data_IF_693732894192
#
_entry.id   IF_693732894192
#
_cell.length_a   1.000
_cell.length_b   1.000
_cell.length_c   1.000
_cell.angle_alpha   90.00
_cell.angle_beta   90.00
_cell.angle_gamma   90.00
#
_symmetry.space_group_name_H-M   'P 1'
#
loop_
_entity.id
_entity.type
_entity.pdbx_description
1 polymer ?
#
# COMPACT_ATOMS: atom_id res chain seq x y z
N UNK A 1 23.63 -7.25 43.44
CA UNK A 1 23.33 -8.32 42.86
C UNK A 1 21.36 -7.89 43.45
N UNK A 2 20.87 -8.12 42.30
CA UNK A 2 20.52 -8.62 40.83
C UNK A 2 19.45 -7.75 40.28
N UNK A 3 19.58 -7.90 39.28
CA UNK A 3 19.03 -7.31 38.21
C UNK A 3 17.67 -7.72 37.56
N UNK A 4 15.90 -6.81 38.45
CA UNK A 4 14.98 -7.78 37.43
C UNK A 4 14.69 -6.80 36.62
N UNK A 5 14.73 -6.82 35.14
CA UNK A 5 14.65 -6.38 34.16
C UNK A 5 13.30 -7.48 33.98
N UNK A 6 11.81 -6.97 33.87
CA UNK A 6 10.97 -6.70 33.85
C UNK A 6 10.90 -6.75 32.40
N UNK A 7 11.07 -7.88 31.37
CA UNK A 7 10.65 -7.19 29.66
C UNK A 7 9.35 -7.75 29.95
N UNK A 8 8.76 -6.76 29.67
CA UNK A 8 7.29 -6.63 28.95
C UNK A 8 7.23 -6.70 27.31
N UNK A 9 7.46 -8.42 27.36
CA UNK A 9 6.63 -8.69 26.02
C UNK A 9 5.05 -7.83 25.89
N UNK A 10 5.15 -6.69 25.50
CA UNK A 10 3.96 -6.08 25.04
C UNK A 10 3.90 -6.93 23.24
N UNK A 11 2.97 -7.91 23.22
CA UNK A 11 3.07 -8.90 22.18
C UNK A 11 2.42 -7.65 20.71
N UNK A 12 3.26 -7.68 19.86
CA UNK A 12 2.93 -7.64 18.33
C UNK A 12 2.03 -8.50 17.97
N UNK A 13 0.54 -7.20 18.47
CA UNK A 13 -0.92 -7.47 17.58
C UNK A 13 -0.53 -7.52 16.18
N UNK A 14 0.21 -8.38 15.28
CA UNK A 14 0.57 -8.46 14.31
C UNK A 14 -1.05 -8.32 14.16
N UNK A 15 -2.07 -7.28 13.45
CA UNK A 15 -2.96 -7.42 12.78
C UNK A 15 -3.47 -8.49 12.00
N UNK A 16 -4.23 -9.59 12.64
CA UNK A 16 -4.80 -10.30 11.31
C UNK A 16 -5.32 -9.75 9.76
N UNK A 17 -4.65 -9.02 9.30
CA UNK A 17 -4.85 -8.76 7.97
C UNK A 17 -5.48 -9.78 6.96
N UNK A 18 -6.43 -10.05 6.48
CA UNK A 18 -6.73 -10.97 5.44
C UNK A 18 -6.00 -11.16 4.56
N UNK A 19 -5.91 -11.99 3.98
CA UNK A 19 -4.66 -12.11 2.41
C UNK A 19 -5.56 -11.12 1.46
N UNK A 20 -6.85 -11.28 1.45
CA UNK A 20 -7.24 -10.56 0.53
C UNK A 20 -7.30 -9.16 0.59
N UNK A 21 -7.17 -7.86 2.07
CA UNK A 21 -6.82 -6.91 2.22
C UNK A 21 -5.59 -6.36 1.96
N UNK A 22 -4.20 -7.54 2.52
CA UNK A 22 -3.32 -7.21 1.89
C UNK A 22 -2.92 -7.04 0.24
N UNK A 23 -3.42 -7.93 -0.34
CA UNK A 23 -3.50 -8.01 -1.81
C UNK A 23 -4.09 -6.42 -2.63
N UNK A 24 -5.02 -6.23 -1.72
CA UNK A 24 -5.98 -5.06 -2.03
C UNK A 24 -4.25 -3.44 -1.84
N UNK A 25 -4.08 -3.72 -0.10
CA UNK A 25 -3.15 -2.93 0.03
C UNK A 25 -2.06 -2.81 -0.75
N UNK A 26 -1.28 -4.31 -1.48
CA UNK A 26 -0.11 -3.69 -2.54
C UNK A 26 -0.90 -3.59 -3.83
N UNK A 27 -2.11 -3.73 -4.36
CA UNK A 27 -2.73 -2.70 -5.30
C UNK A 27 -3.15 -1.65 -5.45
N UNK A 28 -3.50 -0.83 -4.31
CA UNK A 28 -3.49 0.62 -4.01
C UNK A 28 -2.26 1.37 -4.12
N UNK A 29 -1.25 0.58 -2.93
CA UNK A 29 -0.01 1.50 -3.39
C UNK A 29 0.80 1.56 -4.81
N UNK A 30 0.42 0.25 -5.35
CA UNK A 30 0.77 0.02 -6.55
C UNK A 30 0.12 1.27 -7.82
N UNK A 31 -1.10 1.26 -7.71
CA UNK A 31 -1.60 2.22 -8.88
C UNK A 31 -1.43 3.47 -8.29
N UNK A 32 -1.35 3.97 -7.12
CA UNK A 32 -0.80 4.92 -6.59
C UNK A 32 0.91 5.36 -6.76
N UNK A 33 1.80 4.87 -6.72
CA UNK A 33 2.95 4.43 -7.48
C UNK A 33 3.68 4.95 -8.95
N UNK A 34 2.43 4.28 -9.56
CA UNK A 34 2.35 4.31 -11.24
C UNK A 34 2.15 5.19 -11.72
N UNK A 35 0.41 5.98 -11.23
CA UNK A 35 0.14 7.29 -11.72
C UNK A 35 0.71 8.12 -11.03
N UNK A 36 1.71 8.35 -9.70
CA UNK A 36 2.47 9.30 -9.28
C UNK A 36 3.79 9.39 -9.97
N UNK A 37 4.17 8.52 -10.92
CA UNK A 37 5.46 8.24 -12.00
C UNK A 37 6.71 8.00 -11.16
N UNK A 38 6.37 7.00 -9.66
CA UNK A 38 6.98 6.74 -8.91
C UNK A 38 7.64 5.36 -9.02
N UNK A 39 8.19 4.78 -10.39
CA UNK A 39 8.72 3.91 -10.78
C UNK A 39 9.37 2.96 -9.81
N UNK A 40 10.48 3.45 -9.09
CA UNK A 40 11.26 2.71 -7.97
C UNK A 40 10.11 1.82 -6.95
N UNK A 41 9.44 3.33 -6.72
CA UNK A 41 8.40 2.53 -5.46
C UNK A 41 7.42 1.70 -6.16
N UNK A 42 6.82 1.82 -7.34
CA UNK A 42 5.72 1.18 -7.97
C UNK A 42 6.77 -0.84 -8.32
N UNK A 43 7.97 -0.81 -8.43
CA UNK A 43 8.81 -1.75 -8.80
C UNK A 43 8.92 -2.37 -7.44
N UNK A 44 9.36 -1.91 -6.59
CA UNK A 44 9.51 -2.38 -5.11
C UNK A 44 8.04 -3.52 -4.47
N UNK A 45 6.78 -2.50 -4.50
CA UNK A 45 5.98 -3.12 -4.56
C UNK A 45 5.20 -4.38 -5.04
N UNK A 46 5.95 -4.07 -6.80
CA UNK A 46 5.53 -5.63 -7.82
C UNK A 46 6.07 -6.27 -7.28
N UNK A 47 7.21 -6.23 -6.90
CA UNK A 47 8.16 -7.79 -6.33
C UNK A 47 7.62 -7.90 -4.70
N UNK A 48 7.52 -7.53 -3.98
CA UNK A 48 6.99 -7.65 -2.65
C UNK A 48 5.32 -8.26 -2.86
N UNK A 49 4.57 -7.83 -3.87
CA UNK A 49 3.76 -8.40 -3.96
C UNK A 49 3.77 -9.66 -5.02
N UNK A 50 4.64 -10.33 -5.54
CA UNK A 50 4.66 -11.48 -6.08
C UNK A 50 5.43 -12.30 -5.32
N UNK A 51 6.22 -11.82 -4.33
CA UNK A 51 7.08 -12.65 -3.04
C UNK A 51 5.82 -13.23 -2.08
N UNK A 52 4.95 -12.03 -1.71
CA UNK A 52 3.98 -12.51 -0.98
C UNK A 52 2.70 -13.89 -1.44
N UNK A 53 2.06 -13.33 -2.58
CA UNK A 53 1.59 -14.39 -3.25
C UNK A 53 2.38 -15.60 -3.45
N UNK A 54 3.47 -16.28 -3.29
CA UNK A 54 4.29 -17.41 -3.82
C UNK A 54 4.22 -17.44 -2.26
N UNK A 55 4.22 -16.43 -0.80
CA UNK A 55 5.04 -17.49 -0.03
C UNK A 55 3.93 -18.10 1.05
N UNK A 56 2.37 -17.10 0.27
CA UNK A 56 1.08 -17.38 0.72
C UNK A 56 0.25 -18.52 0.37
N UNK A 57 1.26 -19.07 -1.06
CA UNK A 57 0.46 -20.11 -1.96
C UNK A 57 -1.34 -19.71 -2.60
N UNK A 58 -1.06 -18.60 -2.49
CA UNK A 58 -1.97 -17.56 -3.48
C UNK A 58 -2.56 -18.17 -4.80
N UNK A 59 -3.75 -18.84 -4.77
CA UNK A 59 -3.77 -19.07 -6.20
C UNK A 59 -5.01 -18.57 -6.56
N UNK A 60 -4.82 -17.04 -7.52
CA UNK A 60 -5.93 -16.73 -8.34
C UNK A 60 -6.53 -16.62 -9.75
N UNK A 61 -7.11 -16.87 -9.92
CA UNK A 61 -7.72 -17.13 -11.74
C UNK A 61 -7.65 -15.64 -12.66
N UNK A 62 -7.34 -15.24 -13.19
CA UNK A 62 -7.76 -14.39 -14.11
C UNK A 62 -8.91 -12.98 -13.42
N UNK A 63 -9.79 -14.08 -13.38
CA UNK A 63 -11.36 -13.52 -13.32
C UNK A 63 -11.50 -13.05 -11.64
N UNK A 64 -10.49 -13.61 -10.60
CA UNK A 64 -10.30 -13.34 -9.36
C UNK A 64 -9.25 -11.89 -9.24
N UNK A 65 -8.07 -11.49 -9.77
CA UNK A 65 -7.73 -10.26 -9.90
C UNK A 65 -8.57 -9.41 -11.10
N UNK A 66 -9.63 -9.28 -11.93
CA UNK A 66 -10.11 -8.43 -12.31
C UNK A 66 -11.63 -7.92 -11.15
N UNK A 67 -11.99 -9.05 -10.27
CA UNK A 67 -12.79 -8.55 -9.49
C UNK A 67 -11.90 -7.58 -8.30
N UNK A 68 -10.94 -8.50 -7.90
CA UNK A 68 -10.23 -7.28 -7.05
C UNK A 68 -9.77 -6.30 -7.64
N UNK A 69 -9.38 -5.88 -8.51
CA UNK A 69 -8.84 -4.79 -9.62
C UNK A 69 -9.92 -3.37 -9.33
N UNK A 70 -11.06 -4.44 -9.60
CA UNK A 70 -12.56 -3.50 -9.76
C UNK A 70 -12.83 -3.14 -8.21
N UNK A 71 -12.58 -3.94 -7.18
CA UNK A 71 -13.17 -3.43 -5.86
C UNK A 71 -11.66 -2.39 -5.83
N UNK A 72 -10.57 -2.59 -6.09
CA UNK A 72 -9.64 -1.47 -5.19
C UNK A 72 -9.94 -0.14 -6.14
N UNK A 73 -10.21 0.09 -7.69
CA UNK A 73 -10.64 0.89 -8.24
C UNK A 73 -11.60 1.60 -7.70
N UNK A 74 -12.91 1.10 -6.79
CA UNK A 74 -13.99 1.44 -6.75
C UNK A 74 -13.93 2.12 -5.28
N UNK A 75 -12.93 1.45 -4.55
CA UNK A 75 -12.58 2.35 -3.26
C UNK A 75 -11.66 3.04 -3.08
N UNK A 76 -10.75 3.58 -4.52
CA UNK A 76 -10.30 4.54 -4.49
C UNK A 76 -10.84 5.65 -5.04
N UNK A 77 -12.12 5.61 -5.71
CA UNK A 77 -12.77 6.53 -6.50
C UNK A 77 -12.59 7.57 -7.05
N UNK A 78 -11.06 7.39 -7.71
CA UNK A 78 -10.58 8.36 -8.62
C UNK A 78 -11.32 9.15 -9.53
N UNK A 79 -12.23 8.60 -10.49
CA UNK A 79 -13.11 8.72 -11.44
C UNK A 79 -14.63 10.08 -11.26
N UNK A 80 -15.06 9.88 -9.42
CA UNK A 80 -15.98 10.66 -8.71
C UNK A 80 -15.41 11.66 -8.30
N UNK A 81 -13.83 11.96 -8.56
CA UNK A 81 -12.97 13.23 -8.32
C UNK A 81 -12.63 14.34 -9.00
N UNK A 82 -12.14 15.57 -8.69
CA UNK A 82 -11.85 16.55 -9.56
C UNK A 82 -10.23 15.84 -9.64
N UNK A 83 -9.66 16.61 -10.65
CA UNK A 83 -8.25 16.26 -11.08
C UNK A 83 -7.24 16.50 -9.60
N UNK A 84 -7.18 17.94 -9.03
CA UNK A 84 -6.70 18.19 -8.03
C UNK A 84 -7.06 16.79 -6.65
N UNK A 85 -8.02 16.84 -6.94
CA UNK A 85 -8.59 15.66 -5.09
C UNK A 85 -8.32 13.91 -5.83
N UNK A 86 -7.83 13.83 -7.22
CA UNK A 86 -7.22 12.39 -7.66
C UNK A 86 -6.03 12.67 -7.27
N UNK A 87 -5.48 13.62 -7.69
CA UNK A 87 -3.97 13.77 -7.19
C UNK A 87 -3.64 13.91 -5.70
N UNK A 88 -4.38 14.52 -5.22
CA UNK A 88 -4.13 14.53 -3.57
C UNK A 88 -4.80 13.58 -2.76
N UNK A 89 -5.62 11.84 -3.32
CA UNK A 89 -6.10 10.93 -3.06
C UNK A 89 -5.20 10.09 -3.65
N UNK A 90 -4.23 9.83 -4.48
CA UNK A 90 -3.29 9.43 -4.71
C UNK A 90 -1.85 9.35 -3.64
N UNK A 91 -1.46 10.68 -3.66
CA UNK A 91 -0.72 11.17 -2.63
C UNK A 91 -0.90 10.55 -1.83
N UNK A 92 -1.97 10.73 -0.97
CA UNK A 92 -2.03 9.70 0.69
C UNK A 92 -2.11 8.99 0.54
N UNK A 93 -2.63 7.99 -0.61
CA UNK A 93 -2.36 7.01 -0.17
C UNK A 93 -0.76 5.99 -0.82
N UNK A 94 0.27 6.94 -1.86
CA UNK A 94 1.30 7.00 -1.92
C UNK A 94 2.39 6.83 -0.78
N UNK A 95 1.73 7.85 0.40
CA UNK A 95 2.45 8.40 1.75
C UNK A 95 1.99 7.82 2.83
N UNK A 96 0.91 6.82 2.74
CA UNK A 96 0.38 5.99 3.94
C UNK A 96 1.49 5.24 4.33
N UNK A 97 1.45 4.75 5.79
CA UNK A 97 2.36 3.93 6.34
C UNK A 97 2.35 2.68 6.38
N UNK A 98 1.82 2.03 5.38
CA UNK A 98 1.30 0.78 5.09
C UNK A 98 2.35 0.90 3.19
N UNK A 99 1.89 1.80 2.67
CA UNK A 99 2.86 2.09 1.30
C UNK A 99 4.28 2.46 1.46
N UNK A 100 4.88 3.15 2.14
CA UNK A 100 5.94 3.93 2.81
C UNK A 100 7.08 2.34 2.77
N UNK A 101 6.14 1.38 3.86
CA UNK A 101 6.75 0.18 4.10
C UNK A 101 6.87 -0.69 3.20
N UNK A 102 6.30 -0.81 1.99
CA UNK A 102 5.93 -1.60 0.60
C UNK A 102 7.21 -1.47 -0.19
N UNK A 103 7.10 0.40 -0.23
CA UNK A 103 7.83 1.15 -1.35
C UNK A 103 9.61 1.62 -0.49
N UNK A 104 9.47 1.55 0.40
CA UNK A 104 10.91 1.77 1.16
C UNK A 104 11.00 3.48 0.45
N UNK A 105 10.90 4.11 0.09
CA UNK A 105 11.24 5.36 -0.83
C UNK A 105 10.92 6.62 -0.01
N UNK A 106 10.95 7.71 -0.04
CA UNK A 106 10.73 8.68 0.59
C UNK A 106 9.14 8.93 0.31
N UNK A 107 8.50 9.84 1.06
CA UNK A 107 6.95 10.47 0.62
C UNK A 107 7.51 11.65 -0.17
N UNK A 108 5.97 11.83 -0.44
CA UNK A 108 6.43 13.17 -1.92
C UNK A 108 5.52 14.13 -0.56
N UNK A 109 6.66 15.37 -0.53
CA UNK A 109 6.31 16.36 0.04
C UNK A 109 4.76 17.14 -0.90
N UNK A 110 3.90 16.99 -0.41
CA UNK A 110 3.08 17.82 -0.94
C UNK A 110 2.46 19.50 -0.39
N UNK A 111 3.96 19.71 0.18
CA UNK A 111 3.89 21.54 0.82
C UNK A 111 4.67 22.17 -0.81
N UNK A 112 5.52 21.22 -2.15
CA UNK A 112 6.14 21.71 -3.05
C UNK A 112 4.61 21.87 -4.09
N UNK A 113 3.18 21.06 -3.93
CA UNK A 113 2.43 21.13 -5.13
C UNK A 113 1.48 22.33 -4.94
N UNK A 114 1.49 23.20 -3.50
CA UNK A 114 0.63 24.41 -3.04
C UNK A 114 1.12 25.62 -3.27
N UNK A 115 2.51 25.46 -3.73
CA UNK A 115 3.08 26.99 -3.81
C UNK A 115 2.41 28.06 -5.43
N UNK A 116 1.62 27.57 -5.89
CA UNK A 116 1.25 28.16 -7.42
C UNK A 116 0.15 28.66 -7.36
#
# INVERSE_FOLDING_TARGET
MKKLVLIALTGLLFGCSSEHDDLKTFMKCGIAANQLEQGAAFKMISQKMEQYTKEKNIQGSARDAMYLGQEVRDEMNLEGQSFEGQIETLIDIYNSSKCVKLHEQPEIDVSSLLNH
#
